data_IF_045550838858
#
_entry.id   IF_045550838858
#
_cell.length_a   1.000
_cell.length_b   1.000
_cell.length_c   1.000
_cell.angle_alpha   90.00
_cell.angle_beta   90.00
_cell.angle_gamma   90.00
#
_symmetry.space_group_name_H-M   'P 1'
#
loop_
_entity.id
_entity.type
_entity.pdbx_description
1 polymer ?
#
# COMPACT_ATOMS: atom_id res chain seq x y z
N UNK A 1 4.56 10.64 -21.55
CA UNK A 1 5.05 10.44 -20.50
C UNK A 1 4.66 10.63 -18.80
N UNK A 2 4.17 11.52 -18.33
CA UNK A 2 3.11 11.64 -17.11
C UNK A 2 2.15 11.11 -17.36
N UNK A 3 1.11 11.25 -18.48
CA UNK A 3 -0.01 10.52 -18.68
C UNK A 3 0.16 9.04 -18.84
N UNK A 4 1.35 8.63 -19.42
CA UNK A 4 1.89 7.14 -19.13
C UNK A 4 1.65 6.30 -18.01
N UNK A 5 3.06 7.57 -16.79
CA UNK A 5 3.41 6.91 -15.44
C UNK A 5 1.57 6.90 -14.74
N UNK A 6 0.84 7.94 -14.61
CA UNK A 6 -0.88 8.40 -14.43
C UNK A 6 -1.34 7.15 -14.37
N UNK A 7 -1.21 6.24 -15.87
CA UNK A 7 -1.98 5.36 -16.14
C UNK A 7 -1.42 3.84 -15.82
N UNK A 8 -0.20 3.78 -15.41
CA UNK A 8 0.53 2.71 -15.14
C UNK A 8 -0.28 2.38 -13.53
N UNK A 9 -0.46 3.71 -12.63
CA UNK A 9 -0.32 3.80 -11.31
C UNK A 9 -1.89 3.54 -11.18
N UNK A 10 -3.23 4.19 -11.97
CA UNK A 10 -4.61 3.79 -11.76
C UNK A 10 -4.55 2.49 -12.23
N UNK A 11 -3.88 1.84 -13.30
CA UNK A 11 -3.90 0.30 -13.45
C UNK A 11 -3.57 -0.61 -12.38
N UNK A 12 -2.58 -0.16 -11.39
CA UNK A 12 -1.93 -0.89 -10.29
C UNK A 12 -0.44 -1.12 -10.50
N UNK A 13 -0.02 -0.91 -11.91
CA UNK A 13 1.16 -1.51 -12.61
C UNK A 13 2.25 -0.83 -11.43
N UNK A 14 2.58 -0.82 -10.35
CA UNK A 14 3.46 -0.60 -9.63
C UNK A 14 4.96 -0.28 -10.02
N UNK A 15 5.21 -1.77 -10.47
CA UNK A 15 6.33 -2.34 -11.13
C UNK A 15 6.90 -0.96 -12.27
N UNK A 16 5.65 -1.26 -13.34
CA UNK A 16 5.93 -0.31 -14.28
C UNK A 16 6.26 1.34 -14.29
N UNK A 17 5.43 1.66 -12.90
CA UNK A 17 5.75 3.02 -12.35
C UNK A 17 6.54 3.19 -11.87
N UNK A 18 7.64 2.51 -11.01
CA UNK A 18 8.75 2.61 -10.45
C UNK A 18 10.09 2.87 -11.40
N UNK A 19 9.79 1.97 -12.49
CA UNK A 19 10.65 1.78 -13.78
C UNK A 19 10.63 3.19 -14.58
N UNK A 20 10.10 3.75 -14.59
CA UNK A 20 9.05 5.34 -15.48
C UNK A 20 9.37 6.46 -14.62
N UNK A 21 9.25 5.72 -12.88
CA UNK A 21 9.60 7.19 -12.41
C UNK A 21 11.30 7.37 -12.37
N UNK A 22 12.13 6.38 -12.23
CA UNK A 22 13.33 6.12 -12.32
C UNK A 22 14.11 6.73 -13.79
N UNK A 23 13.14 6.70 -14.92
CA UNK A 23 13.71 6.76 -15.87
C UNK A 23 13.62 8.42 -15.96
N UNK A 24 12.45 8.56 -15.73
CA UNK A 24 12.34 10.72 -15.44
C UNK A 24 13.18 11.43 -14.80
N UNK A 25 13.54 10.13 -13.52
CA UNK A 25 14.54 11.07 -12.83
C UNK A 25 16.39 10.58 -13.44
N UNK A 26 16.92 10.12 -14.34
CA UNK A 26 17.78 9.82 -15.32
C UNK A 26 17.64 11.19 -16.37
N UNK A 27 16.93 11.50 -17.15
CA UNK A 27 16.75 12.01 -18.10
C UNK A 27 16.28 13.44 -17.69
N UNK A 28 16.18 13.56 -16.47
CA UNK A 28 16.07 14.84 -15.34
C UNK A 28 14.29 15.44 -16.19
N UNK A 29 13.42 14.24 -16.28
CA UNK A 29 12.13 15.06 -16.92
C UNK A 29 11.15 15.69 -15.77
N UNK A 30 10.45 16.50 -15.74
CA UNK A 30 9.39 16.82 -15.11
C UNK A 30 8.38 16.00 -14.87
N UNK A 31 7.88 15.73 -13.18
CA UNK A 31 7.12 14.99 -13.24
C UNK A 31 6.15 15.71 -11.97
N UNK A 32 4.72 15.74 -12.46
CA UNK A 32 4.01 15.98 -11.48
C UNK A 32 3.23 14.91 -10.53
N UNK A 33 4.50 15.20 -9.87
CA UNK A 33 4.39 15.16 -8.07
C UNK A 33 3.20 14.94 -7.55
N UNK A 34 2.27 15.64 -7.72
CA UNK A 34 1.15 16.12 -6.57
C UNK A 34 -0.14 15.73 -7.37
N UNK A 35 -0.03 15.55 -8.72
CA UNK A 35 -1.29 15.02 -9.76
C UNK A 35 -0.82 13.52 -9.52
N UNK A 36 0.21 12.80 -9.26
CA UNK A 36 0.70 11.23 -9.18
C UNK A 36 0.31 10.91 -7.72
N UNK A 37 0.86 11.55 -6.60
CA UNK A 37 0.31 11.57 -5.43
C UNK A 37 -1.25 11.31 -5.21
N UNK A 38 -1.71 12.38 -5.49
CA UNK A 38 -3.24 12.34 -5.67
C UNK A 38 -3.88 10.83 -6.37
N UNK A 39 -3.39 10.54 -7.41
CA UNK A 39 -3.97 9.26 -7.84
C UNK A 39 -3.21 8.14 -7.12
N UNK A 40 -2.01 7.96 -6.33
CA UNK A 40 -1.49 6.78 -6.04
C UNK A 40 -2.73 6.61 -4.39
N UNK A 41 -3.09 8.10 -3.85
CA UNK A 41 -3.68 7.92 -3.15
C UNK A 41 -4.86 7.43 -3.14
N UNK A 42 -5.68 7.51 -4.34
CA UNK A 42 -6.86 7.19 -4.74
C UNK A 42 -6.89 5.80 -4.79
N UNK A 43 -6.02 5.26 -5.72
CA UNK A 43 -5.59 4.12 -5.64
C UNK A 43 -5.52 2.95 -4.54
N UNK A 44 -4.28 3.59 -3.45
CA UNK A 44 -4.30 2.61 -2.23
C UNK A 44 -5.44 2.32 -1.58
N UNK A 45 -6.51 3.26 -1.64
CA UNK A 45 -7.95 3.71 -0.97
C UNK A 45 -8.62 2.22 -1.57
N UNK A 46 -8.65 2.07 -2.75
CA UNK A 46 -9.35 1.42 -3.21
C UNK A 46 -8.67 0.06 -2.80
N UNK A 47 -7.74 -0.11 -2.82
CA UNK A 47 -6.86 -1.01 -2.79
C UNK A 47 -7.01 -1.90 -1.39
N UNK A 48 -7.01 -1.02 -0.28
CA UNK A 48 -7.32 -1.37 0.95
C UNK A 48 -8.67 -1.19 1.18
N UNK A 49 -9.65 -1.15 0.71
CA UNK A 49 -11.51 -1.73 0.41
C UNK A 49 -11.53 -2.63 0.11
N UNK A 50 -10.46 -3.08 -0.60
CA UNK A 50 -10.64 -5.03 -0.64
C UNK A 50 -10.41 -5.32 -0.01
N UNK A 51 -9.87 -4.96 1.40
CA UNK A 51 -9.31 -6.14 1.94
C UNK A 51 -10.30 -6.57 2.93
N UNK A 52 -10.19 -8.26 3.27
CA UNK A 52 -11.08 -8.60 3.92
C UNK A 52 -10.87 -9.21 5.23
N UNK A 53 -9.60 -9.02 5.92
CA UNK A 53 -8.81 -9.77 7.08
C UNK A 53 -9.12 -11.19 6.69
N UNK A 54 -8.28 -11.96 5.55
CA UNK A 54 -8.25 -13.13 4.63
C UNK A 54 -7.05 -13.45 4.49
N UNK A 55 -6.86 -15.12 4.52
CA UNK A 55 -5.54 -14.95 3.60
C UNK A 55 -5.30 -14.70 1.27
N UNK A 56 -7.04 -14.38 1.68
CA UNK A 56 -7.75 -13.99 -0.17
C UNK A 56 -6.73 -12.84 0.06
N UNK A 57 -6.33 -11.98 1.06
CA UNK A 57 -5.92 -10.82 0.43
C UNK A 57 -4.42 -9.86 -0.14
N UNK A 58 -3.41 -11.48 0.14
CA UNK A 58 -2.01 -12.15 -0.40
C UNK A 58 -1.79 -11.05 -1.57
N UNK A 59 -2.18 -10.89 -2.26
CA UNK A 59 -2.23 -10.26 -4.07
C UNK A 59 -2.03 -8.99 -3.41
N UNK A 60 -3.94 -8.26 -2.75
CA UNK A 60 -3.78 -6.64 -2.60
C UNK A 60 -2.79 -6.44 -2.05
N UNK A 61 -1.90 -6.98 -0.36
CA UNK A 61 -1.35 -6.16 0.05
C UNK A 61 -0.06 -6.37 -0.42
N UNK A 62 0.08 -7.13 -1.49
CA UNK A 62 1.56 -7.19 -2.01
C UNK A 62 1.29 -5.74 -3.16
N UNK A 63 0.30 -5.71 -3.97
CA UNK A 63 0.11 -5.07 -4.28
C UNK A 63 -0.05 -3.26 -3.66
N UNK A 64 -0.40 -3.03 -2.18
CA UNK A 64 -0.41 -2.11 -1.23
C UNK A 64 1.49 -1.69 -1.21
N UNK A 65 1.82 -2.78 -0.66
CA UNK A 65 3.30 -2.60 -0.34
C UNK A 65 4.36 -1.89 -1.48
N UNK A 66 4.14 -2.68 -2.94
CA UNK A 66 4.78 -1.85 -3.74
C UNK A 66 4.41 -0.38 -4.52
N UNK A 67 3.28 0.08 -4.13
CA UNK A 67 2.48 0.90 -3.97
C UNK A 67 2.87 2.45 -2.90
N UNK A 68 3.38 1.74 -1.79
CA UNK A 68 3.52 2.25 -0.94
C UNK A 68 5.09 2.87 -0.77
N UNK A 69 5.52 1.67 -1.72
CA UNK A 69 7.42 1.71 -1.70
C UNK A 69 7.88 3.02 -2.94
N UNK A 70 6.83 3.47 -3.53
CA UNK A 70 6.57 4.59 -4.69
C UNK A 70 7.45 6.06 -4.07
N UNK A 71 8.37 6.81 -4.70
CA UNK A 71 9.09 7.52 -4.24
C UNK A 71 7.86 8.90 -4.24
N UNK A 72 6.78 9.04 -4.03
CA UNK A 72 5.14 9.39 -3.92
C UNK A 72 5.10 10.17 -2.36
N UNK A 73 4.15 10.92 -2.12
CA UNK A 73 3.88 11.21 -0.89
C UNK A 73 2.44 11.27 -1.03
N UNK A 74 1.45 10.56 -1.16
CA UNK A 74 0.13 10.11 -1.42
C UNK A 74 -0.35 10.94 0.02
N UNK A 75 -1.61 10.96 0.39
CA UNK A 75 -2.62 10.92 1.08
C UNK A 75 -3.10 9.63 1.94
N UNK A 76 -2.64 9.35 2.67
CA UNK A 76 -2.36 7.29 3.53
C UNK A 76 -4.39 7.49 4.07
N UNK A 77 -4.93 8.61 4.43
CA UNK A 77 -5.97 8.57 5.30
C UNK A 77 -6.97 7.15 5.38
N UNK A 78 -7.21 7.24 4.32
CA UNK A 78 -8.28 6.47 3.21
C UNK A 78 -8.21 4.91 3.71
N UNK A 79 -6.65 4.77 2.93
CA UNK A 79 -5.76 3.29 3.57
C UNK A 79 -5.89 3.03 5.04
N UNK A 80 -5.29 3.78 5.61
CA UNK A 80 -5.10 3.98 6.98
C UNK A 80 -6.66 3.45 8.05
N UNK A 81 -7.30 4.42 7.27
CA UNK A 81 -8.51 3.84 8.11
C UNK A 81 -9.37 2.41 7.35
N UNK A 82 -9.13 1.66 6.58
CA UNK A 82 -9.57 0.63 5.99
C UNK A 82 -8.43 -0.57 6.98
N UNK A 83 -7.37 -0.32 6.69
CA UNK A 83 -6.39 -1.25 7.24
C UNK A 83 -6.63 -1.31 9.13
N UNK A 84 -7.42 -0.08 9.71
CA UNK A 84 -7.16 -0.02 10.84
C UNK A 84 -8.21 -1.17 11.71
N UNK A 85 -9.47 -0.82 10.83
CA UNK A 85 -9.99 -2.08 11.11
C UNK A 85 -10.18 -3.62 10.89
N UNK A 86 -8.97 -3.85 10.67
CA UNK A 86 -8.20 -5.05 10.51
C UNK A 86 -7.33 -5.45 11.58
N UNK A 87 -6.88 -4.46 12.27
CA UNK A 87 -5.83 -4.61 13.46
C UNK A 87 -6.73 -5.55 14.53
N UNK A 88 -7.72 -5.76 14.64
CA UNK A 88 -7.99 -6.97 15.48
C UNK A 88 -7.90 -8.23 14.93
N UNK A 89 -7.93 -8.11 13.84
CA UNK A 89 -8.15 -9.77 13.00
C UNK A 89 -6.09 -10.20 12.99
N UNK A 90 -5.58 -9.18 12.29
CA UNK A 90 -4.17 -9.00 12.93
C UNK A 90 -3.53 -9.27 14.08
N UNK A 91 -4.11 -8.83 15.57
CA UNK A 91 -4.02 -9.44 16.61
C UNK A 91 -3.87 -10.97 16.82
N UNK A 92 -5.30 -11.05 15.95
CA UNK A 92 -6.35 -12.52 16.74
C UNK A 92 -4.83 -13.45 15.96
N UNK A 93 -4.45 -13.44 14.54
CA UNK A 93 -3.90 -14.55 13.66
C UNK A 93 -2.68 -14.58 14.78
N UNK A 94 -1.65 -13.04 14.64
CA UNK A 94 -0.66 -13.16 14.93
C UNK A 94 -0.18 -13.72 16.70
N UNK A 95 -1.24 -13.82 17.69
CA UNK A 95 -1.20 -14.20 18.48
C UNK A 95 -1.54 -15.97 18.25
N UNK A 96 -2.69 -16.30 17.80
CA UNK A 96 -2.59 -17.97 17.20
C UNK A 96 -1.59 -18.65 16.47
N UNK A 97 -0.46 -17.69 15.83
CA UNK A 97 0.23 -18.38 14.47
C UNK A 97 -0.53 -18.48 13.40
N UNK A 98 -1.62 -17.86 12.86
CA UNK A 98 -2.33 -18.62 11.99
C UNK A 98 -2.11 -17.49 10.76
N UNK A 99 -1.68 -18.24 9.61
CA UNK A 99 -1.23 -17.61 8.45
C UNK A 99 -0.46 -16.54 8.33
N UNK A 100 1.04 -17.01 8.72
CA UNK A 100 1.94 -16.74 9.18
C UNK A 100 2.41 -15.21 7.97
N UNK A 101 2.28 -15.77 6.68
CA UNK A 101 2.39 -14.82 5.53
C UNK A 101 1.27 -13.16 5.78
N UNK A 102 0.11 -13.36 5.88
CA UNK A 102 -0.51 -12.61 5.72
C UNK A 102 -0.21 -11.76 6.89
N UNK A 103 0.33 -12.04 7.96
CA UNK A 103 0.47 -11.35 9.52
C UNK A 103 1.64 -10.79 9.22
N UNK A 104 2.79 -11.71 8.24
CA UNK A 104 3.88 -10.72 8.32
C UNK A 104 3.79 -9.66 6.88
N UNK A 105 2.75 -9.28 5.75
CA UNK A 105 2.36 -8.93 4.30
C UNK A 105 1.95 -7.83 5.66
N UNK A 106 0.69 -8.36 5.93
CA UNK A 106 0.12 -7.06 6.75
C UNK A 106 0.78 -5.94 7.71
N UNK A 107 1.68 -6.48 8.53
CA UNK A 107 2.43 -6.08 9.18
C UNK A 107 3.64 -4.85 8.58
N UNK A 108 3.94 -5.26 7.61
CA UNK A 108 4.79 -4.66 6.90
C UNK A 108 4.19 -3.20 5.81
N UNK A 109 3.01 -3.57 5.96
CA UNK A 109 1.72 -2.31 5.05
C UNK A 109 1.19 -1.52 6.08
N UNK A 110 0.85 -2.14 6.99
CA UNK A 110 0.40 -0.90 8.27
C UNK A 110 1.68 0.11 8.74
N UNK A 111 3.00 -0.59 8.97
CA UNK A 111 4.15 0.03 9.35
C UNK A 111 3.95 1.31 8.28
N UNK A 112 4.45 0.73 6.95
CA UNK A 112 4.13 2.20 5.86
C UNK A 112 2.93 2.52 6.13
N UNK A 113 1.91 2.38 6.41
CA UNK A 113 0.57 3.36 6.47
C UNK A 113 0.89 4.03 7.95
N UNK A 114 1.91 4.03 8.83
CA UNK A 114 2.67 4.59 10.10
C UNK A 114 0.99 4.34 10.93
N UNK A 115 0.67 3.15 10.64
CA UNK A 115 -0.39 2.40 11.93
C UNK A 115 0.16 1.31 13.12
N UNK A 116 -0.10 1.82 13.98
CA UNK A 116 0.43 1.22 15.12
C UNK A 116 -0.35 0.52 15.77
N UNK A 117 0.74 -0.84 15.25
CA UNK A 117 0.64 -2.42 15.53
C UNK A 117 0.42 -3.04 17.14
N UNK A 118 -0.76 -3.42 17.49
CA UNK A 118 -1.28 -3.93 18.57
C UNK A 118 0.29 -5.02 19.32
N UNK A 119 0.53 -4.58 20.14
CA UNK A 119 1.44 -5.86 20.69
C UNK A 119 0.77 -7.09 21.16
N UNK A 120 1.67 -7.79 21.12
CA UNK A 120 1.36 -9.03 22.23
C UNK A 120 0.60 -9.38 23.82
N UNK A 121 1.01 -7.77 24.22
CA UNK A 121 0.47 -7.40 25.75
C UNK A 121 -0.52 -6.62 25.34
N UNK A 122 -0.89 -6.14 24.34
CA UNK A 122 -2.07 -5.41 24.09
C UNK A 122 -3.77 -6.09 24.45
N UNK A 123 -3.36 -7.78 24.23
CA UNK A 123 -4.56 -8.99 23.63
C UNK A 123 -4.27 -9.78 25.40
#
# INVERSE_FOLDING_TARGET
MNLELKRELEEGNFGRAARRMEEMKEFSLEADLPLLSLVLSRKLGELAGRLSGGPGDLEVLGEMERALSLPLRPNLWRAQVSCFRLLGEYARRRAGGEDPAWVELFGRVAEKLGLRLPSPKDL
#
